data_IF_957101009313
#
_entry.id   IF_957101009313
#
_cell.length_a   1.000
_cell.length_b   1.000
_cell.length_c   1.000
_cell.angle_alpha   90.00
_cell.angle_beta   90.00
_cell.angle_gamma   90.00
#
_symmetry.space_group_name_H-M   'P 1'
#
loop_
_entity.id
_entity.type
_entity.pdbx_description
1 polymer ?
#
# COMPACT_ATOMS: atom_id res chain seq x y z
N UNK A 1 -28.29 38.76 -36.15
CA UNK A 1 -29.05 37.44 -34.85
C UNK A 1 -27.12 37.36 -34.35
N UNK A 2 -27.20 37.48 -32.98
CA UNK A 2 -26.24 36.93 -32.05
C UNK A 2 -25.55 36.00 -32.35
N UNK A 3 -24.11 35.82 -32.67
CA UNK A 3 -23.51 34.43 -32.70
C UNK A 3 -23.31 34.50 -31.27
N UNK A 4 -23.62 33.56 -30.62
CA UNK A 4 -22.98 32.95 -29.10
C UNK A 4 -22.13 32.06 -29.50
N UNK A 5 -20.68 32.20 -29.00
CA UNK A 5 -19.52 31.36 -28.26
C UNK A 5 -19.89 30.59 -27.66
N UNK A 6 -20.38 29.59 -27.35
CA UNK A 6 -19.89 28.33 -26.57
C UNK A 6 -18.97 27.45 -26.23
N UNK A 7 -18.13 28.37 -25.12
CA UNK A 7 -16.51 27.52 -24.87
C UNK A 7 -17.06 26.03 -23.79
N UNK A 8 -16.81 25.52 -24.88
CA UNK A 8 -16.81 24.08 -23.78
C UNK A 8 -15.65 23.71 -23.26
N UNK A 9 -15.31 23.64 -21.57
CA UNK A 9 -14.32 23.43 -20.50
C UNK A 9 -14.09 22.06 -20.91
N UNK A 10 -13.20 21.32 -21.54
CA UNK A 10 -12.38 20.12 -21.11
C UNK A 10 -11.71 20.15 -19.55
N UNK A 11 -12.75 19.19 -18.96
CA UNK A 11 -12.30 18.46 -17.60
C UNK A 11 -11.22 17.56 -17.60
N UNK A 12 -10.16 17.86 -17.84
CA UNK A 12 -8.95 16.91 -17.68
C UNK A 12 -9.54 16.28 -16.35
N UNK A 13 -9.78 15.13 -16.17
CA UNK A 13 -10.09 14.44 -15.06
C UNK A 13 -8.14 13.33 -14.95
N UNK A 14 -7.37 13.81 -13.98
CA UNK A 14 -6.02 12.98 -14.49
C UNK A 14 -6.88 11.51 -13.46
N UNK A 15 -6.50 10.58 -14.36
CA UNK A 15 -6.42 9.51 -14.07
C UNK A 15 -5.23 8.97 -13.16
N UNK A 16 -5.26 9.37 -11.76
CA UNK A 16 -4.27 8.92 -11.04
C UNK A 16 -4.53 7.48 -11.02
N UNK A 17 -3.55 6.02 -11.66
CA UNK A 17 -3.72 4.68 -11.62
C UNK A 17 -2.83 4.79 -9.84
N UNK A 18 -3.63 4.08 -8.76
CA UNK A 18 -2.39 3.66 -7.64
C UNK A 18 -1.74 2.66 -8.64
N UNK A 19 -0.87 2.82 -8.62
CA UNK A 19 0.40 1.97 -8.36
C UNK A 19 0.98 1.85 -7.40
N UNK A 20 0.74 0.54 -6.94
CA UNK A 20 1.31 -0.17 -6.13
C UNK A 20 2.65 -0.36 -6.47
N UNK A 21 3.32 0.11 -5.13
CA UNK A 21 4.64 -0.19 -5.18
C UNK A 21 5.32 -1.52 -4.42
N UNK A 22 6.09 -1.91 -4.67
CA UNK A 22 6.90 -2.93 -4.26
C UNK A 22 7.95 -3.05 -2.99
N UNK A 23 8.41 -3.71 -1.92
CA UNK A 23 9.45 -3.64 -1.23
C UNK A 23 9.85 -5.16 -1.08
N UNK A 24 10.75 -4.85 -0.32
CA UNK A 24 11.47 -6.37 0.43
C UNK A 24 12.13 -6.24 1.32
N UNK A 25 12.18 -7.13 2.70
CA UNK A 25 12.93 -6.77 4.04
C UNK A 25 12.39 -7.70 5.13
N UNK A 26 13.64 -7.92 6.09
CA UNK A 26 13.04 -8.44 7.12
C UNK A 26 12.41 -7.95 7.77
N UNK A 27 10.89 -8.73 8.32
CA UNK A 27 10.32 -8.45 9.28
C UNK A 27 10.87 -7.79 11.10
N UNK A 28 11.05 -6.66 11.36
CA UNK A 28 11.96 -6.43 12.80
C UNK A 28 10.44 -6.35 13.80
N UNK A 29 9.00 -6.02 13.74
CA UNK A 29 8.30 -6.23 14.78
C UNK A 29 6.83 -6.13 14.21
N UNK A 30 6.18 -6.82 14.72
CA UNK A 30 4.62 -7.28 14.51
C UNK A 30 3.55 -6.73 15.58
N UNK A 31 3.20 -5.86 15.61
CA UNK A 31 1.83 -4.87 16.62
C UNK A 31 0.31 -5.55 15.82
N UNK A 32 -0.14 -6.44 16.50
CA UNK A 32 -0.53 -7.35 16.28
C UNK A 32 -2.31 -6.36 16.53
N UNK A 33 -2.33 -5.85 17.96
CA UNK A 33 -3.17 -5.02 18.12
C UNK A 33 -3.32 -3.51 16.98
N UNK A 34 -2.58 -3.03 16.17
CA UNK A 34 -2.71 -1.98 14.79
C UNK A 34 -2.40 -2.60 14.06
N UNK A 35 -2.35 -3.93 13.90
CA UNK A 35 -2.26 -4.87 12.61
C UNK A 35 -1.61 -4.17 11.71
N UNK A 36 0.38 -3.50 11.89
CA UNK A 36 1.13 -3.33 11.49
C UNK A 36 2.74 -4.48 11.29
N UNK A 37 3.14 -4.09 10.73
CA UNK A 37 4.29 -4.51 10.91
C UNK A 37 5.43 -3.47 10.01
N UNK A 38 6.50 -3.77 11.06
CA UNK A 38 7.88 -3.25 10.76
C UNK A 38 9.13 -3.47 10.42
N UNK A 39 9.41 -3.12 9.08
CA UNK A 39 10.55 -3.75 8.66
C UNK A 39 12.15 -3.25 9.19
N UNK A 40 12.87 -4.03 8.31
CA UNK A 40 14.51 -3.88 9.29
C UNK A 40 15.07 -2.33 8.59
N UNK A 41 14.27 -1.81 7.78
CA UNK A 41 14.67 -0.79 7.43
C UNK A 41 14.13 0.90 8.34
N UNK A 42 13.26 0.15 9.35
CA UNK A 42 12.42 0.92 10.10
C UNK A 42 11.03 1.82 9.27
N UNK A 43 10.79 0.88 8.43
CA UNK A 43 9.44 1.39 7.33
C UNK A 43 8.35 0.59 8.10
N UNK A 44 7.04 0.97 8.07
CA UNK A 44 5.99 0.40 8.50
C UNK A 44 4.52 0.12 7.77
N UNK A 45 4.49 -1.34 7.81
CA UNK A 45 2.97 -1.23 7.00
C UNK A 45 1.75 -1.76 7.31
N UNK A 46 0.92 -1.52 6.98
CA UNK A 46 -0.34 -1.30 7.81
C UNK A 46 -1.17 -2.69 7.07
N UNK A 47 -1.47 -4.38 7.60
CA UNK A 47 -1.64 -5.28 6.99
C UNK A 47 -2.96 -4.93 6.52
N UNK A 48 -3.53 -6.00 5.42
CA UNK A 48 -4.55 -6.22 5.22
C UNK A 48 -5.77 -6.51 6.57
N UNK A 49 -7.14 -6.43 6.85
CA UNK A 49 -7.79 -6.24 7.56
C UNK A 49 -8.19 -7.82 8.04
N UNK A 50 -8.05 -8.19 6.97
CA UNK A 50 -8.18 -9.77 7.75
C UNK A 50 -7.05 -11.12 7.13
N UNK A 51 -5.65 -10.44 7.31
CA UNK A 51 -4.68 -11.17 7.42
C UNK A 51 -4.30 -11.65 8.68
N UNK A 52 -4.11 -13.13 8.50
CA UNK A 52 -3.86 -13.94 9.33
C UNK A 52 -2.41 -13.84 9.81
N UNK A 53 -2.26 -12.94 11.08
CA UNK A 53 -1.14 -12.55 11.27
C UNK A 53 -0.34 -13.64 12.30
N UNK A 54 -1.03 -14.75 12.15
CA UNK A 54 0.12 -16.03 12.95
C UNK A 54 1.03 -16.61 12.50
N UNK A 55 0.50 -16.04 10.57
CA UNK A 55 1.12 -17.07 9.97
C UNK A 55 3.02 -15.88 9.99
N UNK A 56 3.13 -14.91 10.60
CA UNK A 56 4.52 -14.19 10.49
C UNK A 56 4.96 -14.30 11.95
N UNK A 57 6.42 -14.05 11.57
CA UNK A 57 7.02 -13.88 12.73
C UNK A 57 8.32 -12.97 12.58
N UNK A 58 9.21 -12.56 13.92
CA UNK A 58 10.19 -11.43 13.33
C UNK A 58 11.14 -12.18 12.75
N UNK A 59 11.96 -11.76 11.80
CA UNK A 59 12.94 -12.48 10.91
C UNK A 59 12.62 -13.44 9.99
N UNK A 60 11.62 -12.88 9.54
CA UNK A 60 10.86 -13.48 8.06
C UNK A 60 11.47 -12.53 6.85
N UNK A 61 11.80 -12.83 5.89
CA UNK A 61 12.41 -11.93 5.05
C UNK A 61 10.96 -11.98 3.84
N UNK A 62 10.87 -11.12 3.69
CA UNK A 62 9.07 -10.97 2.87
C UNK A 62 9.27 -10.13 1.41
N UNK A 63 8.59 -9.86 0.90
CA UNK A 63 8.16 -9.64 -0.21
C UNK A 63 6.84 -8.96 -0.06
N UNK A 64 6.56 -7.15 -0.76
CA UNK A 64 5.61 -6.66 0.30
C UNK A 64 4.94 -5.68 -1.20
N UNK A 65 3.73 -5.61 -1.92
CA UNK A 65 3.46 -4.66 -2.57
C UNK A 65 2.19 -3.70 -1.66
N UNK A 66 2.20 -2.32 -1.80
CA UNK A 66 1.72 -1.63 -0.91
C UNK A 66 1.26 -0.51 -1.87
N UNK A 67 0.32 0.08 -1.64
CA UNK A 67 -0.48 1.23 -1.91
C UNK A 67 -0.27 2.32 -0.71
N UNK A 68 0.01 3.53 -1.31
CA UNK A 68 -0.15 4.90 -0.26
C UNK A 68 -1.82 5.46 -0.28
N UNK A 69 -1.80 4.95 0.83
CA UNK A 69 -3.50 6.29 1.39
C UNK A 69 -3.85 6.55 2.40
N UNK A 70 -3.93 7.90 2.50
CA UNK A 70 -4.03 8.44 3.79
C UNK A 70 -2.45 8.69 4.09
N UNK A 71 -1.12 8.45 3.36
CA UNK A 71 -0.38 8.68 3.77
C UNK A 71 0.19 7.69 4.67
N UNK A 72 -0.54 6.48 4.98
CA UNK A 72 -0.59 5.23 5.28
C UNK A 72 -0.01 4.12 4.44
N UNK A 73 1.29 3.02 4.44
CA UNK A 73 1.57 1.88 3.71
C UNK A 73 0.63 0.93 3.49
N UNK A 74 -0.81 0.88 2.86
CA UNK A 74 -1.86 -0.47 3.12
C UNK A 74 -0.80 -1.47 1.97
N UNK A 75 -0.59 -2.75 3.23
CA UNK A 75 -0.62 -3.85 2.14
C UNK A 75 -1.42 -4.24 1.00
N UNK A 76 -1.08 -4.68 -0.33
CA UNK A 76 -2.32 -5.22 -1.28
C UNK A 76 -2.09 -6.96 -1.19
N UNK A 77 -0.64 -7.16 -1.15
CA UNK A 77 0.06 -8.46 -1.48
C UNK A 77 1.33 -8.49 -0.23
N UNK A 78 1.21 -9.79 -0.23
CA UNK A 78 2.51 -10.24 0.50
C UNK A 78 2.85 -11.74 0.31
N UNK A 79 4.00 -11.81 -0.04
CA UNK A 79 4.71 -13.18 -0.27
C UNK A 79 5.35 -13.84 0.69
N UNK A 80 5.44 -14.26 1.59
CA UNK A 80 6.39 -15.21 2.66
C UNK A 80 7.34 -16.18 1.77
N UNK A 81 8.70 -16.19 2.76
CA UNK A 81 9.40 -17.34 2.10
C UNK A 81 8.63 -18.82 1.74
N UNK A 82 9.38 -19.43 1.09
CA UNK A 82 9.12 -20.88 1.40
C UNK A 82 9.57 -21.65 2.42
N UNK A 83 8.61 -22.31 2.86
CA UNK A 83 8.63 -22.43 4.62
C UNK A 83 9.08 -24.36 4.04
#
# INVERSE_FOLDING_TARGET
>A
MKTGFAAASILLLSIVGAYAADTEGEIKKIDRDNLTITLSDGEKFKLPGEFDVTALEEGMDVVIAYDEVDGEKLITDMQLPDQ
#
